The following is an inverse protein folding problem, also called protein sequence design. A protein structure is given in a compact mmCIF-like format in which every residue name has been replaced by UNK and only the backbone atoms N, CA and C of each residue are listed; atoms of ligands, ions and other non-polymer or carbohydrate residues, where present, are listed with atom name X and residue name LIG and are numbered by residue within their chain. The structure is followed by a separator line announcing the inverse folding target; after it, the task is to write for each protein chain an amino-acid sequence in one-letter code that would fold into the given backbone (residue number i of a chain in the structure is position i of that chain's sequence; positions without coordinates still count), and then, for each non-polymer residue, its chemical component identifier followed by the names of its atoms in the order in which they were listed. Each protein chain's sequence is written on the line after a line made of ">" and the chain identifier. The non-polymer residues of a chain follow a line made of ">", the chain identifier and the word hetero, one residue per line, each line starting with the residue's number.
data_IF_687541100754
#
_entry.id   IF_687541100754
#
_cell.length_a   1.000
_cell.length_b   1.000
_cell.length_c   1.000
_cell.angle_alpha   90.00
_cell.angle_beta   90.00
_cell.angle_gamma   90.00
#
_symmetry.space_group_name_H-M   'P 1'
#
loop_
_entity.id
_entity.type
_entity.pdbx_description
1 polymer ?
#
# COMPACT_ATOMS: atom_id res chain seq x y z
N UNK A 1 -20.66 -33.53 -28.22
CA UNK A 1 -20.60 -33.16 -26.56
C UNK A 1 -20.66 -32.26 -26.32
N UNK A 2 -21.46 -32.25 -24.59
CA UNK A 2 -20.89 -30.74 -24.11
C UNK A 2 -19.85 -30.19 -23.65
N UNK A 3 -18.70 -29.41 -23.80
CA UNK A 3 -17.77 -28.98 -23.24
C UNK A 3 -17.65 -28.60 -21.63
N UNK A 4 -17.51 -29.36 -20.76
CA UNK A 4 -17.44 -28.79 -19.58
C UNK A 4 -16.58 -28.64 -19.39
N UNK A 5 -16.14 -26.96 -19.74
CA UNK A 5 -15.32 -26.37 -19.91
C UNK A 5 -15.05 -26.09 -17.93
N UNK A 6 -14.17 -26.56 -17.25
CA UNK A 6 -13.48 -26.64 -15.89
C UNK A 6 -13.62 -25.59 -15.37
N UNK A 7 -13.62 -25.32 -13.84
CA UNK A 7 -13.77 -24.30 -13.59
C UNK A 7 -12.08 -23.83 -13.44
N UNK A 8 -11.11 -22.93 -13.43
CA UNK A 8 -9.79 -22.77 -13.70
C UNK A 8 -9.40 -23.02 -11.96
N UNK A 9 -8.45 -24.33 -12.17
CA UNK A 9 -8.07 -24.91 -10.80
C UNK A 9 -7.25 -24.10 -10.10
N UNK A 10 -6.38 -23.18 -10.15
CA UNK A 10 -5.81 -22.07 -9.43
C UNK A 10 -6.23 -20.75 -9.41
N UNK A 11 -7.49 -20.04 -9.22
CA UNK A 11 -8.15 -19.18 -9.00
C UNK A 11 -7.32 -17.95 -8.21
N UNK A 12 -6.74 -16.92 -8.37
CA UNK A 12 -6.52 -16.07 -6.98
C UNK A 12 -7.63 -15.79 -5.75
N UNK A 13 -7.20 -16.17 -4.30
CA UNK A 13 -8.26 -15.99 -3.72
C UNK A 13 -8.17 -14.40 -2.93
N UNK A 14 -9.80 -14.23 -2.58
CA UNK A 14 -10.02 -13.06 -2.37
C UNK A 14 -10.95 -12.93 -0.95
N UNK A 15 -10.28 -12.51 0.30
CA UNK A 15 -11.25 -12.57 1.55
C UNK A 15 -12.03 -11.21 1.56
N UNK A 16 -11.92 -9.98 0.72
CA UNK A 16 -12.46 -9.19 0.66
C UNK A 16 -12.29 -8.27 1.82
N UNK A 17 -11.26 -8.58 2.20
CA UNK A 17 -10.39 -7.36 3.51
C UNK A 17 -9.78 -6.40 3.43
N UNK A 18 -9.72 -4.89 3.85
CA UNK A 18 -9.20 -4.21 3.53
C UNK A 18 -8.14 -3.76 3.70
N UNK A 19 -7.58 -3.64 2.04
CA UNK A 19 -6.06 -3.57 1.74
C UNK A 19 -5.44 -4.70 0.77
N UNK A 20 -6.64 -5.60 0.80
CA UNK A 20 -6.80 -6.03 -0.87
C UNK A 20 -7.16 -5.14 -2.02
N UNK A 21 -6.79 -5.53 -3.12
CA UNK A 21 -6.98 -4.76 -4.21
C UNK A 21 -7.81 -5.55 -4.99
N UNK A 22 -9.01 -5.09 -5.09
CA UNK A 22 -10.36 -5.54 -5.71
C UNK A 22 -10.39 -5.52 -7.62
N UNK A 23 -9.77 -4.45 -7.86
CA UNK A 23 -9.06 -4.37 -9.59
C UNK A 23 -8.34 -5.46 -9.82
N UNK A 24 -7.27 -5.54 -8.52
CA UNK A 24 -6.01 -6.04 -8.86
C UNK A 24 -6.37 -7.74 -9.11
N UNK A 25 -7.44 -8.16 -8.11
CA UNK A 25 -7.96 -9.61 -8.14
C UNK A 25 -9.10 -9.94 -9.98
N UNK A 26 -10.09 -9.06 -9.54
CA UNK A 26 -10.81 -8.94 -10.85
C UNK A 26 -10.15 -9.40 -12.03
N UNK A 27 -9.35 -8.49 -12.50
CA UNK A 27 -8.20 -8.37 -13.44
C UNK A 27 -7.30 -10.06 -13.80
N UNK A 28 -6.72 -10.61 -12.29
CA UNK A 28 -6.33 -11.99 -11.84
C UNK A 28 -7.55 -12.99 -12.53
N UNK A 29 -8.57 -13.04 -12.27
CA UNK A 29 -9.84 -14.00 -12.26
C UNK A 29 -9.99 -14.02 -14.41
N UNK A 30 -10.18 -12.61 -14.68
CA UNK A 30 -10.60 -12.54 -15.97
C UNK A 30 -8.91 -13.14 -16.87
N UNK A 31 -7.75 -12.90 -16.35
CA UNK A 31 -6.83 -13.30 -16.90
C UNK A 31 -6.57 -15.03 -16.56
N UNK A 32 -6.97 -15.49 -15.81
CA UNK A 32 -7.06 -17.06 -15.29
C UNK A 32 -8.48 -17.86 -16.10
N UNK A 33 -9.21 -17.00 -16.81
CA UNK A 33 -10.61 -17.48 -17.11
C UNK A 33 -9.74 -17.69 -18.47
N UNK A 34 -9.07 -16.58 -19.52
CA UNK A 34 -8.72 -16.33 -20.46
C UNK A 34 -7.94 -17.06 -20.79
N UNK A 35 -6.72 -17.84 -20.22
CA UNK A 35 -5.93 -18.85 -20.20
C UNK A 35 -6.74 -20.77 -20.22
N UNK A 36 -7.95 -20.86 -19.88
CA UNK A 36 -7.97 -21.56 -19.95
C UNK A 36 -9.79 -21.38 -21.00
N UNK A 37 -9.49 -20.66 -21.86
CA UNK A 37 -10.47 -20.61 -23.01
C UNK A 37 -11.80 -19.96 -22.96
N UNK A 38 -11.60 -19.58 -21.45
CA UNK A 38 -13.25 -19.07 -21.39
C UNK A 38 -13.05 -17.63 -21.85
N UNK A 39 -13.95 -16.97 -22.73
CA UNK A 39 -14.55 -15.56 -23.12
C UNK A 39 -14.80 -14.67 -21.93
N UNK A 40 -14.47 -13.50 -22.21
CA UNK A 40 -14.37 -12.47 -21.42
C UNK A 40 -15.50 -11.64 -21.68
N UNK A 41 -16.89 -11.72 -21.39
CA UNK A 41 -17.77 -11.34 -22.35
C UNK A 41 -18.93 -10.38 -20.61
N UNK A 42 -19.06 -9.32 -21.33
CA UNK A 42 -19.97 -8.35 -19.68
C UNK A 42 -21.01 -8.94 -19.89
N UNK A 43 -21.69 -9.71 -20.89
CA UNK A 43 -23.15 -10.77 -20.27
C UNK A 43 -23.18 -11.92 -19.65
N UNK A 44 -21.89 -11.82 -19.80
CA UNK A 44 -21.49 -13.65 -19.01
C UNK A 44 -21.73 -13.78 -18.02
N UNK A 45 -23.39 -14.93 -17.65
CA UNK A 45 -23.54 -15.47 -16.65
C UNK A 45 -22.62 -16.33 -15.60
N UNK A 46 -21.72 -17.17 -16.56
CA UNK A 46 -20.59 -18.00 -16.12
C UNK A 46 -19.32 -17.24 -14.91
N UNK A 47 -19.51 -15.95 -15.28
CA UNK A 47 -18.17 -15.58 -15.00
C UNK A 47 -18.38 -15.39 -12.80
N UNK A 48 -19.75 -14.32 -13.24
CA UNK A 48 -19.42 -13.91 -11.75
C UNK A 48 -19.35 -15.51 -10.57
N UNK A 49 -19.77 -16.61 -10.81
CA UNK A 49 -20.19 -17.60 -10.85
C UNK A 49 -18.51 -18.22 -10.26
N UNK A 50 -17.59 -18.56 -11.54
CA UNK A 50 -16.36 -18.63 -11.52
C UNK A 50 -15.37 -17.82 -10.25
N UNK A 51 -15.92 -16.11 -10.19
CA UNK A 51 -15.00 -14.95 -9.62
C UNK A 51 -15.46 -15.96 -7.80
N UNK A 52 -17.07 -15.90 -7.66
CA UNK A 52 -17.76 -16.38 -6.25
C UNK A 52 -17.26 -17.40 -5.67
N UNK A 53 -16.69 -18.74 -6.39
CA UNK A 53 -16.08 -19.55 -6.17
C UNK A 53 -14.71 -19.72 -5.26
N UNK A 54 -14.02 -18.74 -5.63
CA UNK A 54 -12.70 -17.82 -5.68
C UNK A 54 -12.36 -16.65 -4.55
N UNK A 55 -13.54 -16.79 -4.09
CA UNK A 55 -13.84 -15.69 -2.68
C UNK A 55 -14.10 -16.39 -1.67
N UNK A 56 -13.14 -15.96 -0.52
CA UNK A 56 -12.99 -17.20 1.13
C UNK A 56 -14.17 -15.70 2.01
N UNK A 57 -14.03 -16.07 3.39
CA UNK A 57 -14.57 -15.13 4.38
C UNK A 57 -13.57 -13.78 4.76
N UNK A 58 -14.46 -12.71 4.89
CA UNK A 58 -15.71 -12.41 4.87
C UNK A 58 -16.47 -12.58 3.11
N UNK A 59 -15.62 -11.83 2.37
CA UNK A 59 -15.95 -11.87 0.67
C UNK A 59 -17.10 -12.52 0.29
N UNK A 60 -16.87 -13.68 0.67
CA UNK A 60 -17.91 -14.85 0.42
C UNK A 60 -19.41 -14.83 0.61
N UNK A 61 -19.34 -14.26 1.43
CA UNK A 61 -20.83 -13.88 2.15
C UNK A 61 -21.34 -12.70 1.83
N UNK A 62 -20.49 -11.89 1.06
CA UNK A 62 -21.33 -10.78 0.07
C UNK A 62 -21.62 -11.04 -1.40
N UNK A 63 -20.78 -12.51 -2.06
CA UNK A 63 -21.42 -13.32 -3.04
C UNK A 63 -22.68 -14.08 -2.76
N UNK A 64 -22.84 -14.57 -1.67
CA UNK A 64 -23.82 -15.21 -1.33
C UNK A 64 -24.99 -14.45 -1.25
N UNK A 65 -24.98 -12.85 -0.83
CA UNK A 65 -25.96 -11.86 -0.74
C UNK A 65 -26.33 -11.10 -2.10
N UNK A 66 -25.35 -10.69 -2.86
CA UNK A 66 -25.52 -10.38 -4.03
C UNK A 66 -26.47 -11.22 -5.27
N UNK A 67 -25.70 -12.68 -5.02
CA UNK A 67 -26.48 -13.99 -5.70
C UNK A 67 -27.82 -13.78 -5.53
N UNK A 68 -28.33 -13.47 -4.20
CA UNK A 68 -29.49 -13.86 -3.99
C UNK A 68 -30.47 -12.72 -3.72
N UNK A 69 -30.27 -11.33 -3.94
CA UNK A 69 -30.62 -9.98 -4.24
C UNK A 69 -30.98 -9.53 -5.72
N UNK A 70 -29.98 -10.08 -6.39
CA UNK A 70 -29.63 -9.72 -8.05
C UNK A 70 -30.53 -10.45 -8.72
N UNK A 71 -31.46 -9.87 -9.63
CA UNK A 71 -32.85 -10.42 -10.57
C UNK A 71 -31.75 -11.28 -11.47
N UNK A 72 -31.89 -12.83 -12.24
CA UNK A 72 -31.33 -13.56 -12.82
C UNK A 72 -30.88 -13.00 -14.24
N UNK A 73 -31.89 -12.39 -14.97
CA UNK A 73 -31.43 -11.57 -15.97
C UNK A 73 -29.95 -10.47 -15.81
N UNK A 74 -29.77 -10.26 -14.40
CA UNK A 74 -28.94 -9.09 -13.49
C UNK A 74 -27.35 -9.74 -13.69
N UNK A 75 -27.71 -10.78 -13.01
CA UNK A 75 -26.95 -12.00 -13.23
C UNK A 75 -25.43 -11.98 -13.76
N UNK A 76 -24.82 -11.18 -14.84
CA UNK A 76 -23.68 -10.76 -15.91
C UNK A 76 -22.34 -10.90 -14.96
N UNK A 77 -21.54 -10.37 -16.02
CA UNK A 77 -20.16 -10.08 -15.40
C UNK A 77 -20.18 -8.83 -15.21
N UNK A 78 -20.51 -7.92 -16.42
CA UNK A 78 -20.27 -6.52 -15.90
C UNK A 78 -20.87 -5.94 -14.90
N UNK A 79 -22.27 -6.06 -13.94
CA UNK A 79 -22.91 -5.89 -12.73
C UNK A 79 -22.22 -6.53 -11.50
N UNK A 80 -21.94 -7.88 -11.63
CA UNK A 80 -20.51 -8.31 -10.97
C UNK A 80 -19.46 -7.13 -10.57
N UNK A 81 -18.91 -6.73 -11.47
CA UNK A 81 -17.65 -5.99 -11.33
C UNK A 81 -17.91 -4.86 -10.85
N UNK A 82 -19.25 -4.28 -11.54
CA UNK A 82 -19.44 -3.28 -10.98
C UNK A 82 -20.03 -2.99 -9.40
N UNK A 83 -20.76 -3.85 -8.79
CA UNK A 83 -20.88 -4.16 -7.76
C UNK A 83 -20.10 -4.32 -6.84
N UNK A 84 -19.09 -5.45 -7.13
CA UNK A 84 -17.81 -5.86 -6.08
C UNK A 84 -17.12 -4.49 -6.17
N UNK A 85 -16.73 -3.77 -7.22
CA UNK A 85 -16.19 -2.62 -7.00
C UNK A 85 -16.26 -1.47 -6.13
N UNK A 86 -18.07 -1.08 -5.51
CA UNK A 86 -18.99 -0.54 -5.41
C UNK A 86 -18.81 -1.24 -4.04
N UNK A 87 -18.65 -2.09 -3.41
CA UNK A 87 -18.26 -2.88 -2.45
C UNK A 87 -17.21 -3.08 -1.52
N UNK A 88 -16.34 -3.37 -2.59
CA UNK A 88 -14.82 -3.56 -1.50
C UNK A 88 -13.81 -2.53 -2.05
N UNK A 89 -13.39 -1.47 -3.08
CA UNK A 89 -13.39 -0.08 -3.13
C UNK A 89 -13.19 0.61 -2.16
N UNK A 90 -12.45 1.17 -2.03
CA UNK A 90 -12.81 2.49 -1.19
C UNK A 90 -13.59 3.45 -1.78
N UNK A 91 -14.03 4.41 -1.38
CA UNK A 91 -14.54 5.52 -2.05
C UNK A 91 -13.56 6.83 -2.30
N UNK A 92 -12.45 6.12 -1.81
CA UNK A 92 -11.29 7.40 -1.63
C UNK A 92 -10.23 6.67 -2.74
N UNK A 93 -9.94 5.41 -3.34
CA UNK A 93 -9.08 4.68 -3.80
C UNK A 93 -8.53 5.50 -4.78
N UNK A 94 -8.82 6.23 -5.45
CA UNK A 94 -7.75 7.12 -6.13
C UNK A 94 -6.69 8.17 -5.37
N UNK A 95 -7.19 8.78 -4.68
CA UNK A 95 -6.99 9.47 -3.66
C UNK A 95 -5.54 8.27 -2.46
N UNK A 96 -6.19 7.98 -1.63
CA UNK A 96 -5.37 6.61 -1.18
C UNK A 96 -4.53 6.15 -2.12
N UNK A 97 -4.06 5.91 -2.76
CA UNK A 97 -2.84 5.71 -3.82
C UNK A 97 -2.16 6.83 -4.28
N UNK A 98 -2.16 8.11 -4.22
CA UNK A 98 -1.71 9.56 -4.30
C UNK A 98 -0.74 9.83 -3.07
N UNK A 99 -2.10 9.69 -2.23
CA UNK A 99 -1.27 9.47 -0.75
C UNK A 99 0.04 8.64 -0.25
N UNK A 100 -0.32 7.21 -1.14
CA UNK A 100 0.66 6.31 -0.82
C UNK A 100 1.67 6.93 -1.45
N UNK A 101 2.11 7.28 -2.99
CA UNK A 101 2.89 7.95 -3.73
C UNK A 101 3.53 9.20 -3.05
N UNK A 102 2.96 9.83 -2.61
CA UNK A 102 3.55 11.53 -1.90
C UNK A 102 4.18 11.26 -0.66
N UNK A 103 3.78 9.75 0.38
CA UNK A 103 4.71 9.18 1.22
C UNK A 103 5.59 7.94 0.83
N UNK A 104 5.67 7.59 0.21
CA UNK A 104 6.69 6.72 -0.55
C UNK A 104 8.20 7.07 -0.66
N UNK A 105 9.46 6.53 -0.07
CA UNK A 105 10.43 6.77 0.12
C UNK A 105 11.54 5.57 -0.19
N UNK A 106 12.54 6.04 -1.09
CA UNK A 106 13.60 4.98 -1.12
C UNK A 106 14.35 4.69 0.18
N UNK A 107 13.97 3.54 0.46
CA UNK A 107 14.46 3.25 2.27
C UNK A 107 16.11 2.32 1.71
N UNK A 108 15.55 1.12 0.74
CA UNK A 108 16.92 0.22 0.64
C UNK A 108 17.48 0.61 -0.86
N UNK A 109 17.74 -0.35 -1.78
CA UNK A 109 17.76 -0.42 -3.01
C UNK A 109 16.89 0.41 -3.96
N UNK A 110 16.99 0.59 -5.05
CA UNK A 110 16.38 1.29 -6.06
C UNK A 110 15.72 0.24 -7.14
N UNK A 111 15.54 -0.92 -6.91
CA UNK A 111 14.58 -1.78 -7.76
C UNK A 111 13.64 -2.32 -7.08
N UNK A 112 13.72 -2.06 -5.71
CA UNK A 112 12.51 -2.32 -5.00
C UNK A 112 11.91 -1.32 -4.44
N UNK A 113 12.37 0.40 -4.57
CA UNK A 113 11.65 1.54 -4.52
C UNK A 113 11.21 1.72 -6.18
N UNK A 114 11.34 1.35 -7.07
CA UNK A 114 10.72 1.29 -8.31
C UNK A 114 9.75 0.14 -8.15
N UNK A 115 9.59 -1.07 -8.05
CA UNK A 115 8.54 -2.20 -7.78
C UNK A 115 7.56 -1.32 -7.25
N UNK A 116 7.73 -0.81 -6.29
CA UNK A 116 6.66 -0.32 -5.35
C UNK A 116 6.41 0.96 -5.92
N UNK A 117 7.02 2.30 -6.38
CA UNK A 117 6.30 3.44 -7.23
C UNK A 117 5.25 2.84 -8.42
N UNK A 118 6.05 2.17 -9.50
CA UNK A 118 5.33 1.02 -10.58
C UNK A 118 4.08 0.72 -9.92
N UNK A 119 4.21 -0.30 -8.78
CA UNK A 119 2.62 -0.99 -8.92
C UNK A 119 1.41 0.35 -8.01
N UNK A 120 2.16 1.27 -7.51
CA UNK A 120 1.28 2.39 -7.19
C UNK A 120 0.88 3.47 -8.70
N UNK A 121 1.92 3.67 -9.13
CA UNK A 121 1.54 4.64 -10.60
C UNK A 121 0.67 3.98 -11.55
N UNK A 122 0.72 2.99 -11.98
CA UNK A 122 0.08 2.31 -12.94
C UNK A 122 -1.40 1.94 -12.57
N UNK A 123 -2.06 2.08 -11.83
CA UNK A 123 -3.13 2.43 -10.80
C UNK A 123 -3.99 3.61 -10.62
N UNK A 124 -2.85 4.99 -10.77
CA UNK A 124 -3.70 6.26 -10.41
C UNK A 124 -4.15 6.86 -12.02
N UNK A 125 -5.10 7.28 -11.54
CA UNK A 125 -6.01 7.61 -13.20
C UNK A 125 -5.69 9.43 -13.01
N UNK A 126 -5.06 10.25 -14.09
CA UNK A 126 -5.39 11.04 -14.81
C UNK A 126 -3.86 12.12 -13.95
N UNK A 127 -2.63 11.49 -13.27
CA UNK A 127 -1.75 12.12 -13.26
C UNK A 127 -0.92 12.43 -14.12
N UNK A 128 -0.52 14.06 -14.49
CA UNK A 128 0.52 14.06 -15.42
C UNK A 128 1.95 13.80 -15.45
N UNK A 129 2.75 13.70 -16.44
CA UNK A 129 3.50 13.00 -16.99
C UNK A 129 4.73 13.91 -15.76
N UNK A 130 5.09 15.25 -15.64
CA UNK A 130 5.54 15.85 -14.63
C UNK A 130 5.24 15.46 -13.28
N UNK A 131 4.15 15.80 -12.71
CA UNK A 131 3.58 14.78 -11.69
C UNK A 131 4.43 13.32 -11.17
N UNK A 132 4.52 12.85 -12.29
CA UNK A 132 4.96 11.32 -12.02
C UNK A 132 6.71 11.15 -11.77
N UNK A 133 6.96 12.09 -12.85
CA UNK A 133 8.23 12.64 -12.36
C UNK A 133 9.08 12.83 -11.90
N UNK A 134 8.00 13.90 -10.74
CA UNK A 134 8.58 14.98 -9.79
C UNK A 134 7.72 13.94 -8.06
N UNK A 135 6.94 13.19 -8.43
CA UNK A 135 6.46 12.59 -7.31
C UNK A 135 7.18 11.59 -6.68
N UNK A 136 8.28 10.79 -7.76
CA UNK A 136 8.98 9.57 -7.96
C UNK A 136 10.42 10.56 -7.60
N UNK A 137 10.97 11.35 -8.17
CA UNK A 137 12.10 12.25 -7.89
C UNK A 137 11.97 12.64 -6.76
N UNK A 138 10.64 12.56 -5.83
CA UNK A 138 11.03 13.68 -4.91
C UNK A 138 11.10 12.52 -3.22
N UNK A 139 10.83 10.78 -3.92
CA UNK A 139 10.95 9.93 -2.81
C UNK A 139 12.08 9.49 -3.09
N UNK A 140 12.93 9.83 -3.81
CA UNK A 140 14.52 9.08 -3.77
C UNK A 140 15.69 9.54 -2.68
N UNK A 141 16.62 8.75 -2.53
CA UNK A 141 17.85 9.37 -1.67
C UNK A 141 18.40 10.61 -2.14
N UNK A 142 18.64 11.44 -1.49
CA UNK A 142 19.49 12.98 -1.27
C UNK A 142 20.77 12.80 -2.54
N UNK A 143 21.13 12.01 -2.27
CA UNK A 143 22.19 11.86 -3.94
C UNK A 143 21.50 11.32 -5.13
N UNK A 144 21.17 10.61 -4.84
CA UNK A 144 20.27 10.18 -6.83
C UNK A 144 19.39 11.19 -6.90
N UNK A 145 18.47 11.72 -5.58
CA UNK A 145 17.42 13.11 -6.18
C UNK A 145 18.29 14.04 -6.85
N UNK A 146 19.66 14.36 -6.33
CA UNK A 146 20.56 15.29 -6.44
C UNK A 146 20.88 15.21 -8.32
N UNK A 147 21.11 14.02 -8.46
CA UNK A 147 21.81 13.60 -9.77
C UNK A 147 20.59 13.46 -10.81
N UNK A 148 19.64 13.24 -10.37
CA UNK A 148 18.41 12.99 -11.33
C UNK A 148 17.61 14.76 -11.67
N UNK A 149 17.84 15.03 -10.44
CA UNK A 149 17.59 16.31 -10.83
C UNK A 149 18.72 17.62 -11.44
N UNK A 150 19.84 17.20 -11.74
CA UNK A 150 20.42 17.32 -12.40
C UNK A 150 20.32 17.08 -14.06
N UNK A 151 20.24 15.92 -14.35
CA UNK A 151 19.80 15.31 -15.64
C UNK A 151 18.21 15.98 -16.20
N UNK A 152 17.15 16.44 -15.40
CA UNK A 152 15.70 17.04 -15.39
C UNK A 152 15.77 16.36 -17.10
N UNK A 153 14.87 15.02 -16.70
CA UNK A 153 14.51 13.86 -17.49
C UNK A 153 12.70 14.56 -17.56
N UNK A 154 12.20 14.16 -18.66
CA UNK A 154 10.77 14.45 -19.02
C UNK A 154 10.07 13.64 -18.96
N UNK A 155 10.31 12.24 -18.83
CA UNK A 155 9.64 11.11 -18.78
C UNK A 155 10.10 10.13 -17.50
N UNK A 156 9.12 9.19 -16.78
CA UNK A 156 9.09 8.40 -15.61
C UNK A 156 9.91 7.55 -15.99
N UNK A 157 10.03 6.70 -17.48
CA UNK A 157 11.13 5.81 -17.32
C UNK A 157 12.64 6.41 -17.33
N UNK A 158 13.35 7.60 -18.34
CA UNK A 158 14.02 8.02 -18.27
C UNK A 158 14.47 8.55 -16.65
N UNK A 159 13.67 8.82 -15.87
CA UNK A 159 13.65 9.38 -14.38
C UNK A 159 14.36 8.03 -13.60
N UNK A 160 13.77 6.65 -13.79
CA UNK A 160 13.94 5.52 -13.51
C UNK A 160 15.11 5.15 -13.97
N UNK A 161 15.64 5.28 -14.93
CA UNK A 161 16.29 4.68 -16.00
C UNK A 161 18.30 5.43 -15.40
N UNK A 162 17.69 6.47 -14.94
CA UNK A 162 18.96 7.75 -14.10
C UNK A 162 18.98 7.24 -13.25
N UNK A 163 17.81 7.38 -12.31
CA UNK A 163 18.26 6.71 -10.96
C UNK A 163 18.91 5.55 -10.26
N UNK A 164 18.81 4.19 -11.45
CA UNK A 164 19.62 3.03 -11.48
C UNK A 164 20.80 2.98 -11.96
N UNK A 165 21.11 3.60 -13.31
CA UNK A 165 22.42 4.38 -13.57
C UNK A 165 23.39 5.00 -12.54
N UNK A 166 22.44 5.81 -11.83
CA UNK A 166 23.53 6.32 -10.71
C UNK A 166 23.86 5.50 -9.39
N UNK A 167 22.58 4.64 -8.98
CA UNK A 167 22.92 4.04 -7.77
C UNK A 167 23.97 2.70 -8.22
N UNK A 168 23.85 2.25 -9.51
CA UNK A 168 24.80 1.18 -9.89
C UNK A 168 26.29 1.84 -9.80
N UNK A 169 26.65 2.74 -10.42
CA UNK A 169 27.46 3.73 -10.45
C UNK A 169 28.43 4.27 -9.08
N UNK A 170 27.43 4.12 -8.14
CA UNK A 170 28.13 4.88 -6.76
C UNK A 170 27.43 4.32 -5.50
N UNK A 171 27.12 2.88 -5.59
CA UNK A 171 26.91 2.48 -3.80
C UNK A 171 27.66 0.69 -4.50
N UNK A 172 28.22 0.48 -5.32
CA UNK A 172 28.75 -0.49 -5.47
C UNK A 172 30.03 -0.89 -3.86
N UNK A 173 30.41 0.44 -4.01
CA UNK A 173 31.69 0.41 -2.89
C UNK A 173 31.05 0.04 -1.74
N UNK A 174 29.98 0.35 -0.63
CA UNK A 174 29.89 0.46 0.24
C UNK A 174 29.67 -1.25 1.06
N UNK A 175 28.76 -1.87 -0.43
CA UNK A 175 29.61 -3.36 0.43
C UNK A 175 30.95 -3.75 0.52
N UNK A 176 32.23 -3.40 -0.16
CA UNK A 176 33.26 -3.67 0.10
C UNK A 176 33.60 -2.55 1.52
N UNK A 177 32.97 -2.15 1.97
CA UNK A 177 33.75 -1.70 2.87
C UNK A 177 32.77 -1.88 4.15
N UNK A 178 31.98 -3.00 4.38
CA UNK A 178 31.37 -3.12 5.17
C UNK A 178 32.04 -4.49 5.83
N UNK A 179 32.55 -5.49 4.42
CA UNK A 179 33.20 -6.76 4.79
C UNK A 179 34.59 -6.47 5.39
N UNK A 180 35.17 -5.41 4.92
CA UNK A 180 36.56 -4.91 5.41
C UNK A 180 36.66 -4.45 6.52
N UNK A 181 35.89 -3.87 6.98
CA UNK A 181 35.38 -3.38 8.50
C UNK A 181 34.90 -4.47 9.83
N UNK A 182 34.44 -5.72 9.17
CA UNK A 182 34.62 -6.55 10.24
C UNK A 182 35.69 -7.18 10.69
N UNK A 183 36.33 -7.68 9.69
CA UNK A 183 37.36 -8.78 9.70
C UNK A 183 39.09 -8.00 10.77
N UNK A 184 38.36 -6.50 10.70
CA UNK A 184 39.59 -5.74 11.87
C UNK A 184 39.05 -5.73 13.27
N UNK A 185 37.99 -6.87 13.72
CA UNK A 185 37.31 -6.81 14.54
C UNK A 185 37.84 -8.19 15.40
N UNK A 186 38.61 -8.40 15.12
CA UNK A 186 39.09 -10.01 15.92
C UNK A 186 39.46 -9.34 17.17
N UNK A 187 39.37 -9.38 18.55
CA UNK A 187 40.22 -9.50 19.37
C UNK A 187 41.29 -10.57 19.70
N UNK A 188 42.32 -10.44 20.78
CA UNK A 188 43.52 -11.06 20.89
C UNK A 188 43.35 -11.93 22.33
N UNK A 189 43.44 -13.29 22.55
CA UNK A 189 43.37 -13.90 23.48
C UNK A 189 44.70 -13.69 24.58
N UNK A 190 44.23 -13.14 26.00
CA UNK A 190 45.49 -12.93 26.49
C UNK A 190 45.46 -14.04 27.07
N UNK A 191 46.70 -14.23 27.63
CA UNK A 191 47.50 -16.08 28.39
C UNK A 191 46.71 -15.43 29.45
N UNK A 192 46.14 -16.07 31.03
CA UNK A 192 46.62 -16.30 32.28
C UNK A 192 47.61 -16.93 32.53
N UNK A 193 48.43 -15.73 33.40
CA UNK A 193 49.92 -16.21 34.19
C UNK A 193 49.25 -16.69 35.66
N UNK A 194 49.47 -17.66 35.87
CA UNK A 194 49.43 -18.11 37.28
C UNK A 194 50.54 -18.58 38.12
N UNK A 195 50.77 -17.76 39.15
CA UNK A 195 51.00 -17.90 40.20
C UNK A 195 50.73 -17.31 41.62
N UNK A 196 50.69 -17.98 42.67
CA UNK A 196 50.57 -16.74 43.91
C UNK A 196 49.66 -17.21 45.02
N UNK A 197 49.65 -18.86 45.97
CA UNK A 197 48.58 -19.26 46.83
C UNK A 197 49.44 -19.80 47.63
N UNK A 198 50.42 -19.40 48.73
CA UNK A 198 49.92 -19.82 50.42
C UNK A 198 50.24 -18.74 51.36
N UNK A 199 49.40 -18.77 52.46
CA UNK A 199 49.11 -20.04 53.06
C UNK A 199 48.02 -19.71 54.50
N UNK A 200 46.83 -19.92 54.07
CA UNK A 200 45.75 -20.63 55.59
C UNK A 200 45.49 -19.29 56.74
N UNK A 201 44.59 -19.44 56.94
CA UNK A 201 44.00 -20.01 58.01
C UNK A 201 42.22 -20.00 57.90
N UNK A 202 41.37 -20.80 58.59
CA UNK A 202 40.02 -20.68 58.72
C UNK A 202 40.04 -21.32 60.29
N UNK A 203 39.46 -21.18 61.73
CA UNK A 203 37.87 -21.17 61.01
C UNK A 203 36.46 -20.19 61.71
N UNK A 204 35.59 -20.77 61.01
CA UNK A 204 33.87 -20.35 61.54
C UNK A 204 33.37 -19.60 62.57
N UNK A 205 32.26 -18.89 62.55
CA UNK A 205 31.25 -19.52 63.32
C UNK A 205 30.00 -18.97 62.42
N UNK A 206 28.84 -19.86 62.72
CA UNK A 206 27.73 -19.93 62.32
C UNK A 206 26.53 -18.31 62.80
N UNK A 207 25.72 -18.07 62.08
CA UNK A 207 24.39 -18.25 62.58
C UNK A 207 23.43 -17.28 61.81
N UNK A 208 22.24 -18.15 61.45
CA UNK A 208 20.92 -18.01 60.65
C UNK A 208 19.75 -16.75 61.30
N UNK A 209 19.33 -15.85 60.09
CA UNK A 209 18.40 -14.93 60.29
C UNK A 209 17.86 -14.54 58.85
N UNK A 210 17.11 -14.62 58.11
CA UNK A 210 15.51 -14.86 58.29
C UNK A 210 14.79 -13.59 58.32
N UNK A 211 14.23 -13.04 57.70
CA UNK A 211 12.71 -12.62 57.34
C UNK A 211 12.73 -12.12 56.63
N UNK A 212 11.09 -12.07 55.75
CA UNK A 212 9.92 -11.44 55.24
C UNK A 212 9.29 -10.73 55.61
N UNK A 213 9.45 -9.52 54.85
CA UNK A 213 9.34 -8.02 54.78
C UNK A 213 8.85 -7.06 53.58
N UNK A 214 8.38 -7.10 53.07
CA UNK A 214 6.81 -6.20 53.36
C UNK A 214 5.94 -5.08 52.34
N UNK A 215 4.71 -5.15 52.25
CA UNK A 215 3.69 -3.96 51.82
C UNK A 215 3.82 -3.62 50.56
N UNK A 216 3.15 -2.75 49.87
CA UNK A 216 1.79 -2.10 50.28
C UNK A 216 0.72 -2.07 48.80
N UNK A 217 -0.74 -1.79 48.90
CA UNK A 217 -1.39 -1.10 49.25
C UNK A 217 -1.06 0.15 48.04
N UNK A 218 -2.32 0.84 47.40
CA UNK A 218 -3.38 1.06 47.51
C UNK A 218 -3.77 1.44 45.65
N UNK A 219 -5.19 1.89 45.77
CA UNK A 219 -6.59 1.44 45.40
C UNK A 219 -7.38 1.59 43.84
N UNK A 220 -8.67 1.79 44.04
CA UNK A 220 -9.30 1.34 42.70
C UNK A 220 -9.47 3.24 42.40
N UNK A 221 -10.23 3.40 41.26
CA UNK A 221 -10.46 4.42 40.74
C UNK A 221 -11.32 5.01 39.74
N UNK A 222 -11.86 4.33 38.30
CA UNK A 222 -12.99 5.00 37.61
C UNK A 222 -12.61 5.40 36.56
N UNK A 223 -13.71 5.96 35.59
CA UNK A 223 -12.88 6.76 34.50
C UNK A 223 -13.86 7.96 34.11
N UNK A 224 -13.49 8.70 32.95
CA UNK A 224 -14.01 9.81 32.51
C UNK A 224 -14.54 10.18 30.94
N UNK A 225 -15.45 10.90 30.91
CA UNK A 225 -16.45 10.66 29.89
C UNK A 225 -15.99 11.83 28.65
N UNK A 226 -16.15 11.13 27.29
CA UNK A 226 -16.89 11.99 26.17
C UNK A 226 -16.32 13.36 25.96
N UNK A 227 -15.71 14.28 25.40
CA UNK A 227 -16.26 15.49 24.93
C UNK A 227 -16.63 15.57 23.11
N UNK A 228 -17.52 15.78 22.95
CA UNK A 228 -18.18 16.28 21.44
C UNK A 228 -17.46 17.61 20.95
N UNK A 229 -16.31 17.51 19.84
CA UNK A 229 -16.61 18.81 19.32
C UNK A 229 -17.29 18.92 18.00
N UNK A 230 -18.56 19.79 17.97
CA UNK A 230 -19.33 20.29 17.17
C UNK A 230 -18.27 21.80 16.46
N UNK A 231 -18.78 21.22 14.98
CA UNK A 231 -17.76 22.92 14.35
C UNK A 231 -19.18 23.36 13.90
N UNK A 232 -19.84 24.64 14.23
CA UNK A 232 -20.94 24.88 13.88
C UNK A 232 -20.22 25.83 12.39
N UNK A 233 -20.37 25.59 11.02
CA UNK A 233 -20.29 26.43 9.74
C UNK A 233 -21.82 27.78 10.20
N UNK A 234 -21.21 28.91 9.81
CA UNK A 234 -22.54 30.03 9.51
C UNK A 234 -22.37 30.33 8.38
N UNK A 235 -23.96 30.48 7.54
CA UNK A 235 -23.57 30.59 6.31
C UNK A 235 -23.47 32.71 5.62
N UNK A 236 -22.87 32.49 4.54
CA UNK A 236 -22.76 34.16 3.84
C UNK A 236 -23.65 34.02 3.36
N UNK A 237 -24.93 34.71 2.93
CA UNK A 237 -25.30 34.62 1.72
C UNK A 237 -25.06 36.13 1.07
N UNK A 238 -25.28 36.11 -0.13
CA UNK A 238 -24.28 37.66 -1.02
C UNK A 238 -25.78 37.49 -2.05
N UNK A 239 -26.43 38.42 -2.35
CA UNK A 239 -27.73 38.91 -3.34
C UNK A 239 -27.07 39.32 -4.26
N UNK A 240 -27.30 38.91 -5.30
CA UNK A 240 -26.85 39.64 -7.11
C UNK A 240 -27.38 40.58 -7.49
N UNK A 241 -26.71 41.18 -8.50
CA UNK A 241 -27.07 42.29 -9.26
C UNK A 241 -27.92 41.54 -10.34
N UNK A 242 -29.05 42.44 -10.60
CA UNK A 242 -29.43 41.86 -12.41
C UNK A 242 -28.99 43.20 -13.28
N UNK A 243 -28.67 42.85 -14.64
CA UNK A 243 -28.14 43.90 -15.89
C UNK A 243 -29.23 43.00 -16.83
N UNK A 244 -30.35 43.72 -17.30
CA UNK A 244 -31.03 43.41 -18.49
C UNK A 244 -30.17 43.86 -19.77
N UNK A 245 -30.47 43.02 -21.14
CA UNK A 245 -29.95 43.75 -22.11
C UNK A 245 -30.26 44.57 -23.00
N UNK A 246 -29.17 45.63 -23.67
CA UNK A 246 -29.46 46.67 -24.97
C UNK A 246 -29.68 45.89 -26.24
N UNK A 247 -30.28 46.08 -27.11
CA UNK A 247 -30.20 45.60 -28.38
C UNK A 247 -29.19 46.11 -29.07
N UNK A 248 -28.69 46.17 -30.62
CA UNK A 248 -28.35 46.33 -31.93
C UNK A 248 -27.08 45.39 -32.49
N UNK A 249 -27.18 45.42 -33.58
CA UNK A 249 -27.96 45.36 -35.11
C UNK A 249 -27.88 44.74 -35.92
N UNK A 250 -28.59 44.01 -36.82
CA UNK A 250 -28.41 44.22 -38.46
C UNK A 250 -27.56 42.77 -39.30
N UNK A 251 -28.05 42.61 -40.37
CA UNK A 251 -27.47 42.27 -41.88
C UNK A 251 -27.12 40.85 -41.50
N UNK A 252 -27.83 40.27 -42.35
CA UNK A 252 -27.57 39.27 -43.25
C UNK A 252 -28.17 39.96 -44.46
N UNK A 253 -27.44 39.44 -45.86
CA UNK A 253 -27.74 39.67 -47.08
C UNK A 253 -28.21 38.84 -47.70
N UNK A 254 -29.50 38.57 -48.56
CA UNK A 254 -29.87 38.14 -49.78
C UNK A 254 -28.88 36.72 -50.13
N UNK A 255 -30.11 35.83 -50.79
CA UNK A 255 -30.11 35.24 -52.79
C UNK A 255 -29.25 34.20 -52.43
#
# INVERSE_FOLDING_TARGET
>A
MADRTRVPTNLPKFTGKRGEDVREWLFQIENACRINSIAIEDTSTRLPNIAGSAMEKPGAGWFLHWSSTTRAEELTWLTFREHALQHFEASNYQAVLREKLQRLRQIGDIETYNGKYSALIFRVEGMSTLDQVMHYTNGLKSRTKSYVKLENPETLSETMDLAVKYEVTHFIDDVHHHQSRQEKKKPQVDQPNNQGGTSRRNPSVEKVGSNRARRTRLVNGAPATFARNRVTLRPTVSCGRKSNPSRETSKHVSE
#
